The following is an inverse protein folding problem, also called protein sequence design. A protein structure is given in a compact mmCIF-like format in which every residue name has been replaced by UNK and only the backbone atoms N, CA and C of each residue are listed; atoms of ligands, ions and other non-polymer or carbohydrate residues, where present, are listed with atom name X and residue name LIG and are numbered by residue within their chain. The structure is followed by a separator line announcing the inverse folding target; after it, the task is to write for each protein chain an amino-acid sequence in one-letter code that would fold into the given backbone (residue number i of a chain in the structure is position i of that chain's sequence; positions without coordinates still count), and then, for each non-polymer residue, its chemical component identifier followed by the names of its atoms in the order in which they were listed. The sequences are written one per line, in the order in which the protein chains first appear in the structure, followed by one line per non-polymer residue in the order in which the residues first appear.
data_IF_052462192101
#
_entry.id   IF_052462192101
#
_cell.length_a   1.000
_cell.length_b   1.000
_cell.length_c   1.000
_cell.angle_alpha   90.00
_cell.angle_beta   90.00
_cell.angle_gamma   90.00
#
_symmetry.space_group_name_H-M   'P 1'
#
loop_
_entity.id
_entity.type
_entity.pdbx_description
1 polymer ?
#
# COMPACT_ATOMS: atom_id res chain seq x y z
N UNK A 1 0.52 30.92 -2.73
CA UNK A 1 1.19 30.82 -4.01
C UNK A 1 0.11 30.39 -4.78
N UNK A 2 0.10 30.93 -5.94
CA UNK A 2 -1.04 30.34 -7.21
C UNK A 2 -0.51 28.89 -7.53
N UNK A 3 -1.55 27.92 -8.64
CA UNK A 3 -1.06 26.74 -8.88
C UNK A 3 0.12 26.76 -9.60
N UNK A 4 0.52 27.44 -10.81
CA UNK A 4 1.87 27.64 -11.42
C UNK A 4 2.93 27.86 -10.27
N UNK A 5 2.81 28.57 -9.48
CA UNK A 5 3.67 28.82 -8.68
C UNK A 5 4.67 28.00 -8.19
N UNK A 6 3.89 27.29 -7.20
CA UNK A 6 3.78 26.16 -6.33
C UNK A 6 4.56 24.92 -6.86
N UNK A 7 3.70 24.75 -8.51
CA UNK A 7 4.82 23.67 -9.46
C UNK A 7 5.70 23.60 -9.69
N UNK A 8 6.31 25.31 -10.00
CA UNK A 8 7.35 25.96 -10.65
C UNK A 8 8.09 25.75 -9.46
N UNK A 9 7.77 25.86 -7.74
CA UNK A 9 8.73 26.06 -7.10
C UNK A 9 8.98 24.17 -6.32
N UNK A 10 8.21 23.40 -6.85
CA UNK A 10 8.39 22.18 -6.50
C UNK A 10 9.95 21.30 -7.54
N UNK A 11 9.86 21.84 -8.63
CA UNK A 11 10.37 21.74 -10.30
C UNK A 11 11.92 22.48 -9.38
N UNK A 12 12.00 23.54 -9.00
CA UNK A 12 13.18 24.07 -8.68
C UNK A 12 14.02 23.49 -7.38
N UNK A 13 12.81 22.99 -5.99
CA UNK A 13 14.03 22.87 -4.84
C UNK A 13 14.05 21.33 -4.67
N UNK A 14 13.01 20.29 -5.81
CA UNK A 14 13.64 19.01 -5.50
C UNK A 14 14.00 18.30 -7.02
N UNK A 15 14.13 18.56 -8.26
CA UNK A 15 14.13 18.53 -9.63
C UNK A 15 15.49 18.90 -10.05
N UNK A 16 15.56 20.20 -9.33
CA UNK A 16 16.56 21.07 -10.66
C UNK A 16 16.01 22.06 -11.35
N UNK A 17 14.73 22.12 -11.91
CA UNK A 17 14.38 22.98 -13.13
C UNK A 17 14.13 22.01 -13.58
N UNK A 18 14.36 20.23 -13.95
CA UNK A 18 14.25 19.48 -15.07
C UNK A 18 13.36 18.69 -15.14
N UNK A 19 12.15 18.42 -13.87
CA UNK A 19 10.79 18.00 -14.22
C UNK A 19 10.24 17.83 -15.96
N UNK A 20 9.92 16.93 -16.83
CA UNK A 20 9.17 16.96 -17.87
C UNK A 20 7.94 17.94 -17.89
N UNK A 21 8.25 18.44 -19.30
CA UNK A 21 6.70 19.56 -19.05
C UNK A 21 5.55 18.75 -19.07
N UNK A 22 5.21 17.66 -19.81
CA UNK A 22 4.10 16.39 -19.48
C UNK A 22 3.92 16.43 -18.01
N UNK A 23 4.81 15.67 -17.32
CA UNK A 23 4.66 15.76 -15.58
C UNK A 23 3.53 17.22 -15.26
N UNK A 24 4.35 18.51 -15.25
CA UNK A 24 4.37 19.93 -14.96
C UNK A 24 2.94 19.93 -15.46
N UNK A 25 2.04 19.74 -16.58
CA UNK A 25 0.54 19.36 -17.43
C UNK A 25 -0.14 18.64 -16.22
N UNK A 26 0.77 17.59 -15.83
CA UNK A 26 -0.45 16.77 -15.33
C UNK A 26 -0.54 17.42 -13.70
N UNK A 27 0.84 17.73 -12.73
CA UNK A 27 0.74 17.80 -11.92
C UNK A 27 -0.64 19.51 -11.72
N UNK A 28 -0.83 20.07 -12.71
CA UNK A 28 -1.29 21.56 -13.16
C UNK A 28 -2.98 21.25 -13.28
N UNK A 29 -3.61 19.87 -13.09
CA UNK A 29 -4.61 19.37 -13.44
C UNK A 29 -5.07 19.08 -11.44
N UNK A 30 -4.33 18.82 -10.97
CA UNK A 30 -4.63 18.91 -9.47
C UNK A 30 -5.30 19.63 -8.82
N UNK A 31 -6.22 19.73 -8.05
CA UNK A 31 -6.77 20.60 -6.45
C UNK A 31 -6.01 20.93 -6.35
N UNK A 32 -5.29 22.12 -6.13
CA UNK A 32 -4.29 22.83 -5.30
C UNK A 32 -4.86 23.45 -4.10
N UNK A 33 -6.11 23.89 -4.35
CA UNK A 33 -7.04 24.08 -3.27
C UNK A 33 -7.39 23.51 -1.94
N UNK A 34 -6.71 21.98 -2.16
CA UNK A 34 -7.27 21.08 -1.25
C UNK A 34 -5.54 20.85 -0.35
N UNK A 35 -5.87 21.12 0.66
CA UNK A 35 -4.42 21.10 1.73
C UNK A 35 -3.94 19.74 1.60
N UNK A 36 -4.60 18.90 1.70
CA UNK A 36 -4.25 17.45 1.80
C UNK A 36 -3.74 16.90 0.18
N UNK A 37 -3.87 17.36 -0.45
CA UNK A 37 -2.90 17.06 -2.11
C UNK A 37 -1.61 17.66 -1.85
N UNK A 38 -1.67 18.71 -1.26
CA UNK A 38 -0.59 20.10 -1.20
C UNK A 38 0.64 19.10 -0.56
N UNK A 39 0.34 19.10 0.83
CA UNK A 39 0.91 18.69 1.48
C UNK A 39 1.29 17.00 1.40
N UNK A 40 0.91 16.25 0.58
CA UNK A 40 0.96 15.30 0.35
C UNK A 40 2.15 15.04 -0.48
N UNK A 41 2.16 15.72 -1.79
CA UNK A 41 3.22 16.28 -3.07
C UNK A 41 4.28 16.78 -2.01
N UNK A 42 4.60 17.94 -1.33
CA UNK A 42 5.61 18.45 -0.45
C UNK A 42 6.17 17.26 -0.19
N UNK A 43 5.56 16.58 0.84
CA UNK A 43 6.15 15.60 1.24
C UNK A 43 6.79 14.23 0.79
N UNK A 44 5.81 13.89 -0.21
CA UNK A 44 6.47 12.70 -1.52
C UNK A 44 7.60 13.16 -2.22
N UNK A 45 7.59 14.79 -2.78
CA UNK A 45 8.83 15.03 -3.19
C UNK A 45 9.78 15.69 -2.58
N UNK A 46 9.80 15.94 -1.18
CA UNK A 46 10.85 15.77 -0.02
C UNK A 46 11.66 14.36 0.33
N UNK A 47 10.95 13.52 0.49
CA UNK A 47 11.39 11.93 0.45
C UNK A 47 12.26 11.72 -1.05
N UNK A 48 11.64 11.86 -1.70
CA UNK A 48 12.55 11.42 -3.42
C UNK A 48 14.28 12.26 -3.11
N UNK A 49 13.76 13.55 -2.80
CA UNK A 49 14.95 14.79 -3.09
C UNK A 49 16.12 14.04 -1.44
N UNK A 50 15.39 13.75 -0.10
CA UNK A 50 16.37 13.21 0.33
C UNK A 50 17.21 11.28 -0.23
N UNK A 51 16.42 10.95 -0.94
CA UNK A 51 16.52 9.88 -1.38
C UNK A 51 17.63 10.17 -2.58
N UNK A 52 18.10 11.35 -3.07
CA UNK A 52 18.71 11.97 -4.42
C UNK A 52 18.23 10.83 -5.36
N UNK A 53 16.67 11.30 -5.47
CA UNK A 53 16.16 10.71 -6.70
C UNK A 53 16.63 12.43 -7.42
N UNK A 54 16.23 12.12 -9.20
CA UNK A 54 16.18 13.40 -10.12
C UNK A 54 15.43 12.85 -10.78
N UNK A 55 15.00 13.78 -11.31
CA UNK A 55 13.91 13.81 -12.40
C UNK A 55 13.75 12.74 -13.48
N UNK A 56 15.05 12.07 -13.73
CA UNK A 56 14.83 11.05 -15.26
C UNK A 56 14.79 9.86 -14.32
N UNK A 57 14.06 9.50 -12.66
CA UNK A 57 14.01 8.55 -12.35
C UNK A 57 12.59 8.15 -11.86
N UNK A 58 11.49 9.22 -12.27
CA UNK A 58 10.38 9.49 -12.31
C UNK A 58 9.05 8.84 -12.85
N UNK A 59 8.98 7.63 -13.07
CA UNK A 59 8.13 6.94 -13.28
C UNK A 59 6.88 7.52 -14.19
N UNK A 60 6.69 7.03 -15.36
CA UNK A 60 5.35 7.63 -16.33
C UNK A 60 4.00 7.29 -15.23
N UNK A 61 4.28 6.12 -14.60
CA UNK A 61 2.89 5.22 -13.69
C UNK A 61 2.89 6.34 -12.40
N UNK A 62 4.01 7.03 -11.97
CA UNK A 62 3.99 8.00 -10.83
C UNK A 62 3.45 9.08 -11.17
N UNK A 63 4.03 9.88 -12.59
CA UNK A 63 3.32 10.75 -13.34
C UNK A 63 1.69 10.74 -13.36
N UNK A 64 1.10 9.79 -13.93
CA UNK A 64 -0.33 9.19 -13.93
C UNK A 64 -1.02 9.14 -12.76
N UNK A 65 0.02 8.48 -11.72
CA UNK A 65 -0.96 8.73 -10.04
C UNK A 65 -0.92 9.82 -9.05
N UNK A 66 0.28 10.70 -9.43
CA UNK A 66 0.41 11.86 -8.64
C UNK A 66 -0.28 12.99 -9.51
N UNK A 67 -0.76 12.92 -10.84
CA UNK A 67 -1.02 14.31 -11.51
C UNK A 67 -2.65 14.29 -11.85
N UNK A 68 -3.35 12.34 -12.17
CA UNK A 68 -4.30 12.55 -12.15
C UNK A 68 -4.97 11.75 -10.99
N UNK A 69 -4.93 11.14 -10.88
CA UNK A 69 -5.53 10.21 -9.51
C UNK A 69 -5.46 10.15 -8.07
N UNK A 70 -4.42 11.45 -7.76
CA UNK A 70 -4.01 11.45 -6.41
C UNK A 70 -4.98 12.11 -5.39
N UNK A 71 -5.46 13.12 -6.13
CA UNK A 71 -6.80 13.47 -5.70
C UNK A 71 -8.04 12.78 -5.13
N UNK A 72 -8.23 11.73 -5.42
CA UNK A 72 -9.02 10.68 -5.46
C UNK A 72 -8.96 9.60 -4.61
N UNK A 73 -7.86 9.28 -3.97
CA UNK A 73 -6.84 8.37 -3.09
C UNK A 73 -6.44 8.83 -1.87
N UNK A 74 -6.84 10.19 -1.48
CA UNK A 74 -6.62 10.85 -0.47
C UNK A 74 -7.86 10.89 0.17
N UNK A 75 -7.40 10.75 1.90
CA UNK A 75 -8.86 10.78 2.96
C UNK A 75 -9.88 12.10 2.70
N UNK A 76 -9.07 13.35 2.19
CA UNK A 76 -9.83 14.25 1.63
C UNK A 76 -11.11 14.15 0.78
N UNK A 77 -11.03 13.06 0.17
CA UNK A 77 -12.15 12.96 -1.51
C UNK A 77 -12.97 11.63 -0.71
N UNK A 78 -12.94 11.23 0.76
CA UNK A 78 -12.94 10.22 1.22
C UNK A 78 -14.03 10.72 2.64
N UNK A 79 -14.60 11.75 2.72
CA UNK A 79 -14.72 12.19 4.03
C UNK A 79 -13.50 12.15 5.11
N UNK A 80 -12.30 11.96 5.02
CA UNK A 80 -11.60 11.80 5.85
C UNK A 80 -11.40 10.66 6.18
N UNK A 81 -11.84 9.48 5.52
CA UNK A 81 -11.81 8.30 5.77
C UNK A 81 -10.58 7.56 5.11
N UNK A 82 -9.87 6.45 5.23
CA UNK A 82 -9.00 5.73 4.74
C UNK A 82 -9.54 5.27 3.26
N UNK A 83 -9.02 5.24 2.24
CA UNK A 83 -9.40 4.57 0.77
C UNK A 83 -9.13 3.47 1.18
N UNK A 84 -10.43 2.39 0.71
CA UNK A 84 -10.00 0.88 0.81
C UNK A 84 -9.32 0.78 -0.31
N UNK A 85 -8.19 0.43 -0.58
CA UNK A 85 -7.11 0.11 -1.96
C UNK A 85 -6.62 -1.04 -1.47
N UNK A 86 -7.46 -2.12 -2.07
CA UNK A 86 -6.64 -3.80 -2.00
C UNK A 86 -6.52 -4.33 -3.33
N UNK A 87 -5.43 -5.23 -3.72
CA UNK A 87 -4.59 -5.55 -5.25
C UNK A 87 -4.32 -6.85 -4.69
N UNK A 88 -5.09 -7.79 -5.50
CA UNK A 88 -4.23 -8.83 -5.24
C UNK A 88 -3.19 -9.61 -5.70
N UNK A 89 -2.50 -10.52 -4.61
CA UNK A 89 -1.42 -10.90 -4.69
C UNK A 89 0.04 -9.84 -4.07
N UNK A 90 -0.66 -9.03 -3.76
CA UNK A 90 0.19 -7.93 -2.70
C UNK A 90 0.99 -8.22 -1.66
N UNK A 91 0.74 -9.08 -0.79
CA UNK A 91 1.37 -9.74 0.26
C UNK A 91 1.86 -11.07 0.05
N UNK A 92 2.29 -11.58 -0.97
CA UNK A 92 2.58 -13.14 -1.66
C UNK A 92 3.82 -13.45 -0.82
N UNK A 93 4.83 -12.66 -1.12
CA UNK A 93 6.38 -12.89 -0.25
C UNK A 93 5.98 -12.46 1.27
N UNK A 94 5.37 -11.73 1.87
CA UNK A 94 5.04 -11.29 3.34
C UNK A 94 4.29 -12.67 3.94
N UNK A 95 3.19 -13.32 3.19
CA UNK A 95 3.00 -14.54 3.85
C UNK A 95 3.54 -15.85 3.46
N UNK A 96 4.21 -15.78 2.40
CA UNK A 96 5.78 -17.17 2.53
C UNK A 96 6.85 -16.64 3.81
N UNK A 97 6.91 -15.09 4.03
CA UNK A 97 7.98 -14.62 5.02
C UNK A 97 7.51 -15.70 6.44
N UNK A 98 6.08 -15.48 6.64
CA UNK A 98 5.83 -15.92 7.75
C UNK A 98 5.77 -17.37 7.85
N UNK A 99 5.72 -17.93 6.93
CA UNK A 99 5.69 -19.60 6.61
C UNK A 99 7.09 -19.95 7.19
N UNK A 100 8.45 -19.11 6.92
CA UNK A 100 9.61 -19.25 6.46
C UNK A 100 10.42 -18.37 7.77
N UNK A 101 9.52 -17.95 8.71
CA UNK A 101 10.55 -16.87 9.62
C UNK A 101 11.46 -18.08 10.62
N UNK A 102 12.33 -17.32 10.74
CA UNK A 102 13.64 -17.67 11.51
C UNK A 102 13.55 -17.73 12.97
N UNK A 103 12.59 -16.27 13.72
CA UNK A 103 12.41 -16.20 14.89
C UNK A 103 11.09 -16.93 15.49
N UNK A 104 10.43 -17.77 14.62
CA UNK A 104 9.30 -18.40 15.46
C UNK A 104 9.38 -19.62 14.22
N UNK A 105 8.99 -20.97 14.99
CA UNK A 105 8.29 -22.16 14.68
C UNK A 105 7.19 -22.03 13.51
N UNK A 106 7.33 -22.61 12.50
CA UNK A 106 6.25 -22.42 11.48
C UNK A 106 4.99 -22.88 12.15
N UNK A 107 4.82 -23.53 13.17
CA UNK A 107 3.34 -24.09 13.84
C UNK A 107 2.38 -23.10 13.61
N UNK A 108 1.17 -23.24 12.78
CA UNK A 108 0.04 -22.57 12.50
C UNK A 108 -0.66 -22.24 13.93
N UNK A 109 -1.41 -21.05 13.90
CA UNK A 109 -1.57 -20.23 15.09
C UNK A 109 -2.69 -19.11 14.87
N UNK A 110 -2.99 -18.40 15.50
CA UNK A 110 -3.91 -16.92 14.93
C UNK A 110 -3.08 -16.05 14.44
N UNK A 111 -3.42 -15.93 12.92
CA UNK A 111 -2.86 -14.63 12.42
C UNK A 111 -3.87 -13.49 12.37
N UNK A 112 -3.43 -12.36 13.06
CA UNK A 112 -4.24 -11.10 12.43
C UNK A 112 -3.71 -9.86 12.09
N UNK A 113 -4.98 -9.96 10.60
CA UNK A 113 -4.73 -9.13 9.81
C UNK A 113 -5.06 -7.51 9.88
N UNK A 114 -4.37 -6.64 9.87
CA UNK A 114 -5.14 -4.83 10.49
C UNK A 114 -5.06 -4.40 9.10
N UNK A 115 -6.31 -3.98 8.82
CA UNK A 115 -6.96 -2.97 7.65
C UNK A 115 -7.00 -3.69 6.32
N UNK A 116 -7.63 -5.46 6.69
CA UNK A 116 -7.89 -5.70 5.46
C UNK A 116 -8.67 -5.19 4.24
N UNK A 117 -9.59 -3.92 4.77
CA UNK A 117 -10.05 -3.34 3.51
C UNK A 117 -11.11 -4.03 3.20
N UNK A 118 -11.85 -3.26 2.21
CA UNK A 118 -12.85 -4.35 1.37
C UNK A 118 -12.84 -3.76 -0.21
N UNK A 119 -13.38 -4.62 -1.16
CA UNK A 119 -13.40 -6.31 -0.59
C UNK A 119 -11.94 -6.48 -0.70
N UNK A 120 -12.05 -7.68 0.55
CA UNK A 120 -10.48 -7.77 1.62
C UNK A 120 -9.82 -9.11 0.85
N UNK A 121 -9.81 -9.05 0.00
CA UNK A 121 -8.76 -9.53 -1.48
C UNK A 121 -7.51 -9.81 -0.55
N UNK A 122 -6.96 -8.81 -0.43
CA UNK A 122 -5.41 -9.28 0.24
C UNK A 122 -5.62 -10.29 1.43
N UNK A 123 -6.32 -10.40 2.28
CA UNK A 123 -6.93 -11.52 3.27
C UNK A 123 -7.28 -12.68 3.13
N UNK A 124 -7.73 -12.72 2.11
CA UNK A 124 -8.60 -13.85 1.00
C UNK A 124 -7.51 -14.81 0.64
N UNK A 125 -6.57 -13.50 -0.41
CA UNK A 125 -5.33 -14.37 -0.37
C UNK A 125 -4.56 -14.89 0.79
N UNK A 126 -4.16 -14.51 1.61
CA UNK A 126 -3.41 -14.78 2.73
C UNK A 126 -3.99 -15.92 3.62
N UNK A 127 -4.96 -16.55 3.96
CA UNK A 127 -5.98 -17.72 3.94
C UNK A 127 -5.87 -18.31 2.94
N UNK A 128 -5.67 -18.15 1.87
CA UNK A 128 -5.03 -19.49 0.68
C UNK A 128 -4.00 -20.15 0.81
N UNK A 129 -2.83 -19.00 0.94
CA UNK A 129 -1.70 -19.06 1.66
C UNK A 129 -1.21 -19.80 2.44
N UNK A 130 -2.11 -19.21 3.78
CA UNK A 130 -1.58 -20.29 5.27
C UNK A 130 -2.32 -21.10 5.61
N UNK A 131 -2.25 -21.80 5.31
CA UNK A 131 -2.85 -23.35 5.04
C UNK A 131 -2.95 -23.88 6.89
N UNK A 132 -4.00 -24.01 7.14
CA UNK A 132 -3.75 -24.29 8.88
C UNK A 132 -4.15 -23.25 10.00
N UNK A 133 -3.91 -22.26 9.51
CA UNK A 133 -3.78 -20.92 10.38
C UNK A 133 -5.38 -20.65 10.37
N UNK A 134 -5.58 -19.84 11.69
CA UNK A 134 -6.62 -19.07 11.73
C UNK A 134 -6.38 -17.94 11.83
N UNK A 135 -7.01 -17.02 10.70
CA UNK A 135 -7.16 -15.86 10.27
C UNK A 135 -8.22 -14.96 11.14
N UNK A 136 -8.02 -13.86 11.52
CA UNK A 136 -8.93 -12.93 12.18
C UNK A 136 -8.17 -11.32 11.38
N UNK A 137 -9.58 -11.10 10.53
CA UNK A 137 -9.11 -9.78 9.62
C UNK A 137 -9.92 -8.70 10.31
N UNK A 138 -9.41 -7.30 10.37
CA UNK A 138 -9.76 -6.19 11.02
C UNK A 138 -10.11 -5.23 10.33
N UNK A 139 -10.90 -4.20 10.03
CA UNK A 139 -10.89 -2.81 9.63
C UNK A 139 -12.20 -2.52 10.01
N UNK A 140 -12.06 -0.99 10.48
CA UNK A 140 -12.84 -0.39 11.03
C UNK A 140 -14.42 0.11 10.00
N UNK A 141 -13.72 0.14 8.65
CA UNK A 141 -14.59 0.57 7.64
C UNK A 141 -15.25 -0.32 6.83
N UNK A 142 -15.08 -1.60 7.21
CA UNK A 142 -15.52 -3.19 6.79
C UNK A 142 -17.42 -2.56 7.01
N UNK A 143 -17.75 -2.84 5.33
CA UNK A 143 -19.14 -2.62 5.41
C UNK A 143 -19.92 -3.51 6.00
N UNK A 144 -21.27 -3.25 6.51
CA UNK A 144 -22.89 -3.82 6.87
C UNK A 144 -23.25 -4.73 6.07
N UNK A 145 -23.47 -4.03 4.63
CA UNK A 145 -24.09 -4.58 3.32
C UNK A 145 -23.21 -3.65 2.04
N UNK A 146 -22.66 -4.44 1.16
CA UNK A 146 -22.74 -3.82 -0.12
C UNK A 146 -23.92 -4.09 -1.07
N UNK A 147 -24.50 -2.88 -1.81
CA UNK A 147 -24.97 -3.13 -3.21
C UNK A 147 -24.76 -3.44 -4.21
N UNK A 148 -25.00 -3.97 -5.13
CA UNK A 148 -24.37 -4.01 -6.43
C UNK A 148 -25.68 -3.64 -7.06
N UNK A 149 -25.83 -2.37 -8.76
CA UNK A 149 -26.77 -2.42 -9.49
C UNK A 149 -26.36 -3.40 -10.37
N UNK A 150 -27.25 -3.16 -11.88
CA UNK A 150 -27.52 -4.07 -12.80
C UNK A 150 -26.35 -3.49 -14.07
N UNK A 151 -25.54 -2.70 -13.78
CA UNK A 151 -23.90 -2.67 -14.18
C UNK A 151 -23.12 -2.98 -13.64
N UNK A 152 -23.55 -3.56 -11.99
CA UNK A 152 -21.93 -3.51 -11.45
C UNK A 152 -21.15 -2.58 -10.57
N UNK A 153 -21.81 -1.37 -10.80
CA UNK A 153 -21.79 -0.55 -9.99
C UNK A 153 -22.12 -0.61 -8.65
N UNK A 154 -21.24 -0.44 -7.48
CA UNK A 154 -21.82 -0.92 -5.96
C UNK A 154 -21.28 0.56 -5.02
N UNK A 155 -22.52 -0.20 -4.15
CA UNK A 155 -22.29 1.23 -2.94
C UNK A 155 -22.14 0.06 -1.32
N UNK A 156 -21.21 0.77 -0.71
CA UNK A 156 -21.65 0.69 0.62
C UNK A 156 -21.89 1.13 2.10
N UNK A 157 -22.76 -0.08 2.74
CA UNK A 157 -23.37 1.15 4.08
C UNK A 157 -22.75 0.30 5.05
N UNK A 158 -22.67 1.34 6.05
CA UNK A 158 -22.77 0.96 7.29
C UNK A 158 -23.98 0.38 8.10
N UNK A 159 -23.82 -0.11 9.59
CA UNK A 159 -24.93 -0.53 10.36
C UNK A 159 -25.97 0.20 10.56
N UNK A 160 -25.66 1.37 10.48
CA UNK A 160 -27.17 2.19 10.56
C UNK A 160 -27.97 2.01 9.38
N UNK A 161 -27.21 1.31 8.47
CA UNK A 161 -27.49 1.56 6.96
C UNK A 161 -27.42 3.11 5.88
N UNK A 162 -26.14 3.64 6.72
CA UNK A 162 -26.00 5.04 5.94
C UNK A 162 -25.05 4.49 4.90
N UNK A 163 -24.99 5.26 3.86
CA UNK A 163 -24.33 5.01 2.20
C UNK A 163 -22.98 5.59 3.16
N UNK A 164 -21.96 4.41 2.63
CA UNK A 164 -20.62 5.07 3.49
C UNK A 164 -19.61 5.47 1.88
N UNK A 165 -20.12 4.79 0.65
CA UNK A 165 -19.29 5.58 -0.38
C UNK A 165 -19.78 4.65 -1.61
N UNK A 166 -19.83 4.88 -3.01
CA UNK A 166 -19.76 3.95 -4.14
C UNK A 166 -18.80 4.03 -5.25
N UNK A 167 -18.81 3.29 -6.24
CA UNK A 167 -17.76 2.67 -7.31
C UNK A 167 -18.40 2.31 -8.10
N UNK A 168 -18.14 2.90 -9.64
CA UNK A 168 -17.84 1.90 -10.67
C UNK A 168 -17.82 0.96 -10.97
N UNK A 169 -18.44 0.00 -11.94
CA UNK A 169 -17.85 -1.46 -11.94
C UNK A 169 -16.42 -1.24 -12.52
N UNK A 170 -15.89 -0.99 -13.51
CA UNK A 170 -14.77 -0.24 -14.10
C UNK A 170 -14.57 0.68 -13.82
N UNK A 171 -13.51 1.26 -13.40
CA UNK A 171 -13.29 2.56 -12.77
C UNK A 171 -12.24 3.77 -14.17
N UNK A 172 -13.00 4.51 -14.74
CA UNK A 172 -12.62 5.18 -15.42
C UNK A 172 -12.93 6.86 -15.42
N UNK A 173 -12.75 8.07 -15.71
CA UNK A 173 -12.71 9.27 -15.99
C UNK A 173 -14.69 9.37 -15.64
N UNK A 174 -14.90 8.43 -16.98
CA UNK A 174 -16.27 8.38 -17.45
C UNK A 174 -16.90 8.33 -16.44
N UNK A 175 -17.02 6.70 -16.11
CA UNK A 175 -17.61 6.09 -15.33
C UNK A 175 -17.80 6.68 -13.97
N UNK A 176 -16.84 7.56 -13.26
CA UNK A 176 -16.73 7.86 -11.73
C UNK A 176 -17.58 9.39 -12.19
N UNK A 177 -17.57 10.18 -13.74
CA UNK A 177 -18.29 11.68 -13.74
C UNK A 177 -19.83 10.71 -13.69
N UNK A 178 -19.99 9.83 -14.73
CA UNK A 178 -21.45 9.56 -14.75
C UNK A 178 -22.13 8.64 -13.22
N UNK A 179 -21.17 8.28 -12.28
CA UNK A 179 -21.82 8.16 -10.90
C UNK A 179 -21.91 9.53 -10.00
N UNK A 180 -21.16 9.81 -10.31
CA UNK A 180 -20.90 11.76 -9.48
C UNK A 180 -21.80 12.74 -9.98
N UNK A 181 -22.06 12.80 -11.19
CA UNK A 181 -22.57 14.10 -11.77
C UNK A 181 -24.07 14.41 -11.31
N UNK A 182 -25.01 13.00 -10.81
CA UNK A 182 -25.66 13.48 -9.66
C UNK A 182 -25.53 12.86 -8.28
N UNK A 183 -24.41 12.33 -7.10
CA UNK A 183 -24.89 11.93 -6.13
C UNK A 183 -25.50 11.63 -5.80
N UNK A 184 -26.72 12.80 -5.89
CA UNK A 184 -27.91 12.20 -4.71
C UNK A 184 -28.64 11.59 -5.38
N UNK A 185 -28.87 11.66 -6.37
CA UNK A 185 -29.87 10.19 -7.58
C UNK A 185 -29.18 9.19 -7.41
N UNK A 186 -28.10 9.60 -7.31
CA UNK A 186 -27.06 7.85 -7.37
C UNK A 186 -27.03 7.19 -6.06
N UNK A 187 -27.24 7.76 -4.97
CA UNK A 187 -27.21 7.47 -3.35
C UNK A 187 -28.70 7.05 -3.38
N UNK A 188 -30.30 7.58 -3.43
CA UNK A 188 -31.34 7.60 -3.82
C UNK A 188 -31.62 6.07 -4.63
N UNK A 189 -31.00 5.74 -5.92
CA UNK A 189 -30.72 4.75 -6.89
C UNK A 189 -30.13 3.21 -5.50
N UNK A 190 -29.18 3.17 -4.93
CA UNK A 190 -28.67 2.54 -4.01
C UNK A 190 -29.79 2.19 -2.89
N UNK A 191 -30.16 3.50 -2.22
CA UNK A 191 -31.42 3.01 -1.09
C UNK A 191 -32.39 2.67 -1.19
N UNK A 192 -32.56 2.48 -2.42
CA UNK A 192 -33.92 1.82 -3.09
C UNK A 192 -33.23 0.50 -3.41
N UNK A 193 -32.55 0.07 -4.01
CA UNK A 193 -32.06 -0.86 -4.15
C UNK A 193 -31.88 -1.78 -2.78
N UNK A 194 -31.37 -1.23 -1.96
CA UNK A 194 -30.88 -1.82 -0.37
C UNK A 194 -32.55 -2.05 0.10
N UNK A 195 -33.13 -1.40 0.06
CA UNK A 195 -34.17 -1.61 0.85
C UNK A 195 -35.56 -2.50 0.21
N UNK A 196 -35.03 -2.31 -1.04
CA UNK A 196 -36.00 -3.45 -1.45
C UNK A 196 -35.05 -5.14 -1.42
N UNK A 197 -33.86 -5.30 -1.38
CA UNK A 197 -33.15 -6.53 -1.26
C UNK A 197 -32.99 -6.81 0.41
N UNK A 198 -32.91 -6.03 1.34
CA UNK A 198 -32.80 -5.96 2.41
C UNK A 198 -33.64 -7.56 3.43
N UNK A 199 -34.90 -7.15 3.10
CA UNK A 199 -36.20 -8.25 3.57
C UNK A 199 -35.34 -9.87 2.70
N UNK A 200 -35.27 -9.93 1.66
CA UNK A 200 -34.87 -11.05 0.98
C UNK A 200 -33.45 -11.68 1.55
N UNK A 201 -32.50 -11.03 2.34
CA UNK A 201 -31.49 -11.12 2.86
C UNK A 201 -31.48 -12.18 3.84
N UNK A 202 -32.30 -11.55 4.90
CA UNK A 202 -32.34 -12.15 5.86
C UNK A 202 -31.15 -12.79 6.85
N UNK A 203 -31.04 -13.82 7.38
CA UNK A 203 -29.64 -14.50 7.89
C UNK A 203 -28.86 -14.98 6.68
N UNK A 204 -28.99 -14.96 5.42
CA UNK A 204 -28.05 -14.71 4.30
C UNK A 204 -26.93 -14.42 4.08
N UNK A 205 -25.70 -14.40 3.11
CA UNK A 205 -24.77 -14.11 2.69
C UNK A 205 -24.79 -12.95 1.52
N UNK A 206 -25.62 -13.49 0.41
CA UNK A 206 -26.20 -12.79 -0.81
C UNK A 206 -27.67 -13.06 -1.03
N UNK A 207 -28.12 -11.93 -1.93
CA UNK A 207 -29.11 -11.82 -2.00
C UNK A 207 -29.27 -11.22 -3.93
N UNK A 208 -29.90 -11.84 -4.70
CA UNK A 208 -29.61 -11.43 -6.27
C UNK A 208 -31.51 -11.24 -6.31
N UNK A 209 -32.12 -10.27 -7.19
CA UNK A 209 -33.16 -9.71 -7.93
C UNK A 209 -33.00 -9.02 -8.72
N UNK A 210 -33.52 -8.87 -9.58
CA UNK A 210 -33.83 -8.18 -10.54
C UNK A 210 -32.41 -7.70 -11.06
N UNK A 211 -31.77 -8.01 -11.78
CA UNK A 211 -30.18 -7.62 -11.70
C UNK A 211 -29.40 -7.04 -11.19
N UNK A 212 -29.70 -6.66 -9.34
CA UNK A 212 -29.54 -6.45 -8.63
C UNK A 212 -28.65 -7.09 -7.59
N UNK A 213 -28.00 -6.86 -6.48
CA UNK A 213 -27.06 -7.97 -6.10
C UNK A 213 -27.28 -6.91 -4.58
N UNK A 214 -27.09 -7.87 -3.25
CA UNK A 214 -27.18 -7.45 -2.08
C UNK A 214 -26.18 -8.85 -1.29
N UNK A 215 -24.99 -7.84 -0.73
CA UNK A 215 -23.87 -8.89 -0.18
C UNK A 215 -23.77 -8.63 1.32
N UNK A 216 -24.22 -9.36 2.46
CA UNK A 216 -23.58 -8.78 3.55
C UNK A 216 -21.74 -9.65 3.92
N UNK A 217 -20.99 -8.66 3.73
CA UNK A 217 -19.73 -9.04 3.36
C UNK A 217 -18.82 -9.75 4.39
N UNK A 218 -19.13 -9.56 5.52
CA UNK A 218 -18.43 -10.97 6.58
C UNK A 218 -19.01 -11.96 6.92
N UNK A 219 -20.46 -12.15 6.16
CA UNK A 219 -20.49 -13.30 6.24
C UNK A 219 -20.39 -14.29 5.09
N UNK A 220 -20.25 -13.96 3.98
CA UNK A 220 -20.21 -14.20 2.73
C UNK A 220 -18.20 -14.60 2.39
N UNK A 221 -17.57 -13.48 2.91
CA UNK A 221 -16.03 -13.91 2.79
C UNK A 221 -15.72 -15.21 4.18
N UNK A 222 -16.60 -14.85 5.13
CA UNK A 222 -15.99 -15.99 6.41
C UNK A 222 -16.09 -17.47 6.26
N UNK A 223 -14.97 -18.08 6.96
CA UNK A 223 -14.98 -19.62 6.57
C UNK A 223 -14.66 -20.47 7.86
N UNK A 224 -14.17 -21.49 8.28
CA UNK A 224 -14.04 -22.02 8.85
C UNK A 224 -12.42 -21.62 9.60
N UNK A 225 -11.77 -20.99 8.76
CA UNK A 225 -10.56 -20.21 9.12
C UNK A 225 -10.19 -18.90 8.88
N UNK A 226 -11.30 -18.12 8.42
CA UNK A 226 -11.48 -16.57 8.34
C UNK A 226 -12.51 -16.40 8.72
N UNK A 227 -12.73 -15.12 10.23
CA UNK A 227 -13.52 -14.56 10.64
C UNK A 227 -12.90 -12.95 10.76
N UNK A 228 -14.19 -12.07 10.82
CA UNK A 228 -14.12 -10.64 10.47
C UNK A 228 -14.43 -10.13 11.71
N UNK A 229 -13.80 -8.47 12.06
CA UNK A 229 -14.30 -7.83 12.98
C UNK A 229 -14.33 -6.42 12.27
N UNK A 230 -15.61 -5.68 12.53
CA UNK A 230 -15.53 -3.94 12.27
C UNK A 230 -14.71 -3.20 13.43
N UNK A 231 -13.53 -3.29 13.63
CA UNK A 231 -12.62 -2.75 14.66
C UNK A 231 -11.43 -2.18 13.80
N UNK A 232 -11.35 -0.97 14.63
CA UNK A 232 -10.00 -0.11 14.89
C UNK A 232 -8.69 -0.61 15.85
N UNK A 233 -7.44 -0.54 15.50
CA UNK A 233 -6.28 -1.09 16.38
C UNK A 233 -6.70 -0.47 17.62
N UNK A 234 -6.45 -0.98 18.37
CA UNK A 234 -6.88 -1.07 19.69
C UNK A 234 -8.46 -1.40 20.53
N UNK A 235 -9.59 -1.46 19.43
CA UNK A 235 -10.88 -1.75 19.62
C UNK A 235 -10.89 -3.42 18.70
N UNK A 236 -10.35 -3.91 18.27
CA UNK A 236 -10.21 -5.47 18.31
C UNK A 236 -9.92 -6.22 19.43
N UNK A 237 -10.77 -7.10 19.37
CA UNK A 237 -11.15 -7.92 20.20
C UNK A 237 -10.43 -9.11 20.16
N UNK A 238 -9.26 -9.11 20.91
CA UNK A 238 -7.62 -10.60 20.27
C UNK A 238 -7.13 -10.55 21.29
N UNK A 239 -7.20 -11.74 21.53
CA UNK A 239 -5.72 -12.08 22.82
C UNK A 239 -4.43 -13.37 21.72
N UNK A 240 -3.57 -13.43 22.55
CA UNK A 240 -2.81 -14.87 22.25
C UNK A 240 -2.90 -15.08 20.82
N UNK A 241 -2.21 -13.29 19.87
CA UNK A 241 -1.91 -14.03 18.55
C UNK A 241 -1.16 -13.67 17.98
N UNK A 242 -0.37 -15.15 17.24
CA UNK A 242 0.31 -15.48 16.99
C UNK A 242 1.87 -14.66 16.47
N UNK A 243 1.30 -13.95 15.16
CA UNK A 243 1.31 -13.05 14.13
C UNK A 243 0.33 -12.13 13.90
N UNK A 244 0.96 -10.85 13.71
CA UNK A 244 0.42 -10.01 13.50
C UNK A 244 1.04 -8.67 11.91
N UNK A 245 -0.22 -8.48 11.12
CA UNK A 245 0.45 -7.76 10.30
C UNK A 245 -0.55 -6.64 10.27
N UNK A 246 0.55 -5.51 10.09
CA UNK A 246 -0.25 -4.16 9.48
C UNK A 246 0.32 -2.80 8.39
N UNK A 247 0.19 -3.48 7.06
CA UNK A 247 0.26 -3.05 5.59
C UNK A 247 -0.26 -1.75 5.53
N UNK A 248 0.40 -1.16 4.92
CA UNK A 248 -0.90 0.04 4.17
C UNK A 248 -1.59 0.92 4.93
N UNK A 249 -1.54 0.74 6.26
CA UNK A 249 -2.34 1.48 7.70
C UNK A 249 -1.76 2.92 8.47
N UNK A 250 -0.37 2.27 8.61
CA UNK A 250 0.37 3.56 9.82
C UNK A 250 0.89 4.63 8.91
N UNK A 251 0.85 4.59 8.16
CA UNK A 251 1.60 6.22 6.91
C UNK A 251 0.23 6.78 6.86
N UNK A 252 -0.91 6.57 7.60
CA UNK A 252 -1.85 7.87 7.49
C UNK A 252 -2.32 8.42 9.05
N UNK A 253 -1.32 8.34 9.97
CA UNK A 253 -1.62 7.97 11.38
C UNK A 253 -0.29 8.84 11.90
N UNK A 254 -0.31 9.63 13.29
CA UNK A 254 0.67 10.48 13.79
C UNK A 254 1.55 9.28 14.67
N UNK A 255 2.82 9.58 14.97
CA UNK A 255 3.30 8.88 16.29
C UNK A 255 2.62 8.28 17.00
N UNK A 256 1.69 9.64 18.17
CA UNK A 256 0.81 9.50 18.99
C UNK A 256 0.27 8.28 18.59
N UNK A 257 -0.80 7.93 17.52
CA UNK A 257 -1.47 7.06 17.26
C UNK A 257 -0.52 5.27 17.12
N UNK A 258 0.82 5.74 16.11
CA UNK A 258 1.73 4.68 16.17
C UNK A 258 2.43 4.27 17.83
N UNK A 259 2.65 5.01 18.77
CA UNK A 259 2.79 4.31 19.90
C UNK A 259 2.13 3.69 20.62
N UNK A 260 0.67 3.90 20.25
CA UNK A 260 -0.27 3.30 21.11
C UNK A 260 -0.87 1.84 20.50
N UNK A 261 -0.69 2.12 19.55
CA UNK A 261 -0.55 0.55 18.59
C UNK A 261 0.33 -0.15 18.68
N UNK A 262 1.49 0.19 19.07
CA UNK A 262 2.88 -0.86 19.42
C UNK A 262 2.65 -1.43 20.55
N UNK A 263 2.10 -0.68 21.72
CA UNK A 263 1.54 -1.19 22.70
C UNK A 263 0.75 -1.49 22.94
N UNK A 264 -0.48 -1.70 21.88
CA UNK A 264 -1.60 -2.44 22.13
C UNK A 264 -1.02 -4.02 21.22
N UNK A 265 -0.32 -3.67 20.43
CA UNK A 265 0.35 -5.05 19.80
C UNK A 265 1.16 -6.27 20.78
N UNK A 266 1.90 -4.73 21.60
CA UNK A 266 2.90 -5.70 23.08
C UNK A 266 1.66 -6.81 23.57
N UNK A 267 0.75 -5.91 23.80
CA UNK A 267 -0.33 -6.53 25.30
C UNK A 267 -1.22 -7.80 24.18
N UNK A 268 -1.68 -7.93 22.87
CA UNK A 268 -2.44 -8.83 21.97
C UNK A 268 -1.38 -10.38 21.77
N UNK A 269 -0.20 -9.76 21.81
CA UNK A 269 0.59 -10.45 20.98
C UNK A 269 1.04 -11.85 22.01
N UNK A 270 1.34 -12.80 21.60
CA UNK A 270 2.01 -14.61 22.30
C UNK A 270 3.40 -14.13 22.56
N UNK A 271 4.35 -14.60 23.69
CA UNK A 271 5.71 -14.65 23.73
C UNK A 271 6.11 -15.15 22.55
N UNK A 272 6.91 -14.81 21.98
CA UNK A 272 7.68 -15.20 20.61
C UNK A 272 7.09 -14.53 19.49
N UNK A 273 6.02 -14.34 19.82
CA UNK A 273 5.20 -13.98 18.36
C UNK A 273 5.69 -13.09 17.57
N UNK A 274 5.35 -12.71 16.57
CA UNK A 274 5.28 -11.48 15.06
C UNK A 274 4.79 -10.24 15.37
N UNK A 275 4.93 -9.56 14.79
CA UNK A 275 4.46 -8.21 14.50
C UNK A 275 5.36 -7.72 12.58
N UNK A 276 4.72 -7.52 12.06
CA UNK A 276 4.92 -7.32 10.62
C UNK A 276 4.66 -5.55 9.96
N UNK A 277 4.79 -4.55 10.25
CA UNK A 277 4.64 -3.19 10.06
C UNK A 277 4.96 -3.07 8.63
N UNK A 278 4.20 -1.92 7.83
CA UNK A 278 5.03 -1.34 6.63
C UNK A 278 4.11 -0.95 5.65
N UNK A 279 4.55 -1.19 4.37
CA UNK A 279 4.22 -1.09 3.13
C UNK A 279 4.42 -1.80 1.93
N UNK A 280 3.78 -2.41 1.20
CA UNK A 280 3.64 -2.96 -0.67
C UNK A 280 2.98 -2.72 -1.51
N UNK A 281 3.09 -3.47 -2.62
CA UNK A 281 2.10 -3.32 -3.45
C UNK A 281 2.24 -5.03 -4.02
N UNK A 282 1.47 -4.73 -5.07
CA UNK A 282 1.21 -5.58 -5.94
C UNK A 282 2.38 -6.86 -6.30
N UNK A 283 2.66 -8.16 -6.16
CA UNK A 283 3.23 -9.18 -6.15
C UNK A 283 4.80 -8.72 -5.68
N UNK A 284 4.28 -7.82 -3.88
CA UNK A 284 5.38 -7.66 -2.82
C UNK A 284 6.17 -6.43 -3.47
N UNK A 285 5.68 -5.56 -4.54
CA UNK A 285 6.76 -4.70 -5.10
C UNK A 285 6.64 -3.64 -4.20
N UNK A 286 7.72 -2.81 -4.29
CA UNK A 286 7.63 -1.46 -3.34
C UNK A 286 7.97 -1.80 -2.20
N UNK A 287 8.18 -2.53 -1.62
CA UNK A 287 7.79 -3.28 -0.22
C UNK A 287 9.09 -2.45 0.64
N UNK A 288 8.54 -2.33 1.93
CA UNK A 288 9.45 -1.51 3.14
C UNK A 288 8.87 -2.35 4.39
N UNK A 289 9.31 -2.63 5.49
CA UNK A 289 8.88 -3.43 6.60
C UNK A 289 9.92 -3.54 7.79
N UNK A 290 8.69 -3.01 9.06
CA UNK A 290 9.69 -3.74 10.17
C UNK A 290 9.29 -4.97 10.85
N UNK A 291 10.31 -5.70 11.28
CA UNK A 291 9.65 -6.97 12.36
C UNK A 291 10.12 -7.10 13.58
N UNK A 292 9.11 -7.18 14.15
CA UNK A 292 9.02 -6.82 15.58
C UNK A 292 8.97 -8.60 16.12
N UNK A 293 9.74 -8.97 17.32
CA UNK A 293 9.37 -10.31 18.18
C UNK A 293 8.93 -9.79 19.91
N UNK A 294 7.79 -10.38 20.54
CA UNK A 294 7.75 -9.90 21.74
C UNK A 294 8.73 -10.96 21.98
N UNK A 295 9.18 -10.58 23.18
CA UNK A 295 10.37 -11.56 24.05
C UNK A 295 10.27 -10.19 25.31
N UNK A 296 9.97 -10.90 26.42
CA UNK A 296 9.86 -10.96 27.99
C UNK A 296 9.02 -9.88 28.15
N UNK A 297 7.91 -10.11 27.12
CA UNK A 297 6.42 -9.16 27.67
C UNK A 297 6.89 -7.62 26.86
N UNK A 298 7.81 -7.66 25.89
CA UNK A 298 8.29 -6.63 25.20
C UNK A 298 8.40 -6.80 23.74
N UNK A 299 8.10 -5.80 22.91
CA UNK A 299 8.28 -5.84 21.81
C UNK A 299 9.78 -5.51 20.85
N UNK A 300 10.53 -6.30 20.53
CA UNK A 300 12.20 -5.87 20.01
C UNK A 300 12.29 -6.39 18.76
N UNK A 301 12.58 -4.96 18.32
CA UNK A 301 12.73 -4.76 16.77
C UNK A 301 13.94 -6.27 16.05
N UNK A 302 13.63 -6.89 15.00
CA UNK A 302 14.47 -7.65 14.87
C UNK A 302 15.06 -7.74 13.42
N UNK A 303 14.86 -6.50 12.17
CA UNK A 303 14.85 -6.59 10.93
C UNK A 303 13.96 -5.13 10.70
N UNK A 304 14.55 -4.18 9.71
CA UNK A 304 14.06 -3.74 9.01
C UNK A 304 14.32 -3.85 7.23
N UNK A 305 13.12 -4.32 6.52
CA UNK A 305 13.80 -4.75 5.28
C UNK A 305 13.08 -3.73 3.91
N UNK A 306 13.60 -4.12 2.74
CA UNK A 306 12.94 -3.05 2.04
C UNK A 306 13.49 -4.01 0.67
N UNK A 307 12.34 -4.34 -0.68
CA UNK A 307 13.01 -4.58 -1.83
C UNK A 307 13.63 -3.54 -2.80
N UNK A 308 14.91 -3.80 -3.56
CA UNK A 308 15.15 -2.56 -4.39
C UNK A 308 15.01 -2.30 -5.27
N UNK A 309 13.88 -2.55 -5.86
CA UNK A 309 12.87 -1.24 -6.22
C UNK A 309 11.93 -0.21 -5.75
N UNK A 310 12.53 -0.21 -4.98
CA UNK A 310 12.45 1.29 -3.92
C UNK A 310 13.36 1.97 -4.69
N UNK A 311 14.65 1.63 -4.87
CA UNK A 311 15.49 3.03 -5.41
C UNK A 311 15.38 3.26 -6.68
N UNK A 312 14.52 2.32 -7.54
CA UNK A 312 13.54 3.03 -8.99
C UNK A 312 12.33 2.59 -8.79
N UNK A 313 11.34 3.34 -8.04
CA UNK A 313 9.95 3.11 -7.72
C UNK A 313 8.95 2.84 -9.49
N UNK A 314 8.37 2.07 -9.50
CA UNK A 314 7.37 1.81 -10.41
C UNK A 314 5.87 2.63 -10.44
N UNK A 315 5.51 2.67 -8.56
CA UNK A 315 4.36 3.53 -8.43
C UNK A 315 4.64 4.60 -7.21
N UNK A 316 3.52 5.35 -6.58
CA UNK A 316 3.96 6.27 -5.70
C UNK A 316 4.33 5.45 -3.74
N UNK A 317 4.27 3.92 -4.05
CA UNK A 317 4.19 2.94 -3.00
C UNK A 317 5.48 3.01 -2.28
N UNK A 318 6.50 3.65 -2.49
CA UNK A 318 7.51 3.70 -1.58
C UNK A 318 7.73 4.67 -0.86
N UNK A 319 7.42 5.98 -1.50
CA UNK A 319 7.47 7.31 -0.86
C UNK A 319 5.74 7.70 -0.41
N UNK A 320 4.84 6.74 -0.04
CA UNK A 320 3.75 7.29 0.49
C UNK A 320 3.13 7.47 1.65
N UNK A 321 2.94 8.44 2.31
CA UNK A 321 2.75 8.71 3.68
C UNK A 321 2.25 10.17 4.10
N UNK A 322 1.25 9.92 4.80
CA UNK A 322 0.32 11.53 4.96
C UNK A 322 1.09 12.24 6.49
N UNK A 323 1.83 11.69 6.71
CA UNK A 323 2.56 11.76 8.19
C UNK A 323 4.43 12.39 8.03
N UNK A 324 5.04 13.48 8.41
CA UNK A 324 6.06 13.54 8.75
C UNK A 324 6.84 12.92 9.38
N UNK A 325 6.39 12.08 10.38
CA UNK A 325 7.48 10.79 11.02
C UNK A 325 7.23 9.67 10.71
N UNK A 326 6.45 9.18 10.13
CA UNK A 326 6.40 7.48 9.67
C UNK A 326 7.68 7.30 9.25
N UNK A 327 7.86 6.25 10.54
CA UNK A 327 8.89 5.85 10.66
C UNK A 327 9.46 4.83 9.70
N UNK A 328 8.58 3.55 9.01
CA UNK A 328 9.03 2.88 8.06
C UNK A 328 9.50 3.57 6.59
N UNK A 329 8.95 4.94 6.10
CA UNK A 329 9.16 5.79 5.38
C UNK A 329 9.97 6.61 5.16
N UNK A 330 10.61 7.16 6.70
CA UNK A 330 11.94 7.81 6.98
C UNK A 330 13.43 6.94 7.26
N UNK A 331 13.19 5.53 7.65
CA UNK A 331 13.91 4.71 7.04
C UNK A 331 14.21 4.04 5.89
N UNK A 332 13.34 3.86 5.44
CA UNK A 332 13.79 3.80 3.85
C UNK A 332 14.50 4.93 3.17
N UNK A 333 13.52 6.06 3.11
CA UNK A 333 14.62 6.98 2.80
C UNK A 333 15.90 7.59 3.11
N UNK A 334 16.44 7.27 4.42
CA UNK A 334 17.78 7.29 4.99
C UNK A 334 18.83 5.86 3.74
N UNK A 335 18.26 5.04 4.10
CA UNK A 335 18.81 3.76 3.47
C UNK A 335 18.76 3.97 2.03
N UNK A 336 17.81 4.82 1.09
CA UNK A 336 17.99 4.74 -0.45
C UNK A 336 19.36 5.83 -0.12
N UNK A 337 18.94 6.96 0.60
CA UNK A 337 20.18 7.82 0.72
C UNK A 337 21.34 7.32 -0.10
N UNK A 338 21.53 6.46 1.38
CA UNK A 338 23.34 5.99 1.27
C UNK A 338 23.93 5.22 0.23
N UNK A 339 22.62 4.46 -0.26
CA UNK A 339 22.66 3.39 -1.58
C UNK A 339 23.05 4.40 -2.47
N UNK A 340 21.92 5.12 -2.92
CA UNK A 340 22.09 6.52 -3.91
C UNK A 340 23.12 7.32 -4.38
N UNK A 341 24.17 7.05 -3.03
CA UNK A 341 25.51 8.27 -2.81
C UNK A 341 26.65 7.29 -3.02
N UNK A 342 26.64 5.94 -3.13
CA UNK A 342 27.83 5.19 -3.81
C UNK A 342 27.42 5.30 -5.04
N UNK A 343 28.66 6.10 -5.99
CA UNK A 343 28.69 6.00 -7.20
C UNK A 343 28.44 4.85 -8.41
N UNK A 344 29.64 3.77 -7.64
CA UNK A 344 29.42 2.77 -8.83
C UNK A 344 28.19 1.94 -8.39
N UNK A 345 27.44 1.42 -7.13
CA UNK A 345 26.04 1.19 -7.01
C UNK A 345 25.53 1.57 -7.29
N UNK A 346 25.27 2.97 -7.30
CA UNK A 346 23.82 3.75 -8.40
C UNK A 346 24.42 3.58 -9.94
N UNK A 347 25.55 3.31 -10.67
CA UNK A 347 25.98 2.99 -12.13
C UNK A 347 25.42 1.61 -11.94
N UNK A 348 25.80 0.70 -11.29
CA UNK A 348 24.90 -0.65 -11.80
C UNK A 348 23.99 -0.91 -11.64
N UNK A 349 23.00 0.12 -10.68
CA UNK A 349 21.05 -0.32 -10.37
C UNK A 349 20.95 0.47 -11.89
N UNK A 350 20.99 1.46 -12.14
CA UNK A 350 20.46 1.94 -13.38
C UNK A 350 20.50 1.30 -14.25
N UNK A 351 22.07 0.72 -14.61
CA UNK A 351 22.22 -0.32 -15.73
C UNK A 351 21.52 -1.61 -15.69
N UNK A 352 21.26 -1.72 -14.61
CA UNK A 352 20.63 -3.31 -14.52
C UNK A 352 19.01 -3.26 -14.46
N UNK A 353 18.40 -2.09 -13.43
CA UNK A 353 16.90 -1.67 -13.87
C UNK A 353 16.93 -1.50 -15.23
N UNK A 354 17.52 -0.49 -16.45
CA UNK A 354 17.29 -0.37 -17.70
C UNK A 354 17.10 -1.25 -18.39
N UNK A 355 18.39 -2.49 -18.24
CA UNK A 355 17.86 -3.83 -18.81
C UNK A 355 17.00 -4.44 -18.48
N UNK A 356 16.73 -4.76 -17.15
CA UNK A 356 15.31 -5.40 -16.91
C UNK A 356 14.20 -4.79 -17.21
N UNK A 357 14.17 -3.33 -17.37
CA UNK A 357 13.07 -3.02 -18.10
C UNK A 357 12.54 -3.26 -19.30
N UNK A 358 13.82 -3.50 -19.99
CA UNK A 358 13.89 -3.46 -21.42
C UNK A 358 13.53 -5.08 -21.63
N UNK A 359 14.07 -5.88 -20.79
CA UNK A 359 13.49 -7.70 -21.06
C UNK A 359 11.95 -8.15 -20.71
N UNK A 360 11.92 -7.28 -19.85
CA UNK A 360 10.14 -7.29 -19.58
C UNK A 360 9.24 -6.68 -19.67
N UNK A 361 9.49 -5.43 -21.17
CA UNK A 361 8.47 -4.56 -21.68
C UNK A 361 7.81 -3.63 -20.75
N UNK A 362 8.31 -2.98 -19.56
CA UNK A 362 7.89 -1.93 -19.08
C UNK A 362 8.67 -0.97 -18.53
N UNK A 363 8.06 0.19 -19.64
CA UNK A 363 8.76 1.32 -19.36
C UNK A 363 10.03 1.63 -19.87
N UNK A 364 10.81 0.77 -20.77
CA UNK A 364 12.21 1.13 -21.06
C UNK A 364 12.82 2.78 -21.06
N UNK A 365 13.81 2.91 -20.58
CA UNK A 365 14.30 4.54 -20.56
C UNK A 365 15.07 4.91 -22.03
N UNK A 366 14.31 5.79 -22.19
CA UNK A 366 14.51 6.89 -23.54
C UNK A 366 16.14 7.29 -24.02
N UNK A 367 16.32 7.85 -25.03
CA UNK A 367 17.02 8.52 -25.33
C UNK A 367 17.37 9.96 -24.79
N UNK A 368 16.18 10.60 -24.39
CA UNK A 368 16.26 11.50 -23.29
C UNK A 368 16.47 11.35 -22.39
N UNK A 369 16.54 9.92 -21.60
CA UNK A 369 16.75 9.40 -20.24
C UNK A 369 16.05 9.41 -18.99
N UNK A 370 14.21 9.76 -19.97
CA UNK A 370 13.30 9.00 -18.89
C UNK A 370 12.66 7.88 -19.74
N UNK A 371 12.03 7.32 -18.72
CA UNK A 371 11.64 5.98 -18.98
C UNK A 371 9.91 6.42 -19.71
N UNK A 372 10.39 5.43 -20.96
CA UNK A 372 8.58 5.65 -21.87
C UNK A 372 7.49 5.30 -20.82
N UNK A 373 6.27 6.01 -22.29
CA UNK A 373 5.07 5.63 -21.50
C UNK A 373 4.95 3.79 -21.89
N UNK A 374 4.06 3.40 -20.85
CA UNK A 374 3.69 2.20 -21.44
C UNK A 374 2.65 1.86 -22.02
N UNK A 375 2.44 0.65 -22.77
CA UNK A 375 1.52 0.76 -23.66
C UNK A 375 0.33 0.54 -22.64
N UNK A 376 -0.66 1.83 -23.49
CA UNK A 376 -2.12 2.14 -22.66
C UNK A 376 -3.23 1.17 -23.09
N UNK A 377 -3.12 -0.34 -23.54
CA UNK A 377 -3.65 -1.28 -24.10
C UNK A 377 -3.71 -2.19 -23.32
N UNK A 378 -2.47 -2.42 -22.38
CA UNK A 378 -2.13 -3.02 -21.41
C UNK A 378 -3.41 -2.71 -20.10
N UNK A 379 -3.14 -3.62 -19.48
CA UNK A 379 -4.01 -3.76 -18.02
C UNK A 379 -3.73 -3.68 -16.62
N UNK A 380 -4.72 -3.44 -15.85
CA UNK A 380 -3.76 -2.98 -14.82
C UNK A 380 -2.71 -4.32 -13.93
N UNK A 381 -3.49 -5.41 -14.27
CA UNK A 381 -2.89 -6.67 -13.75
C UNK A 381 -1.48 -7.39 -14.46
N UNK A 382 -1.65 -6.84 -16.02
CA UNK A 382 -0.49 -6.85 -16.83
C UNK A 382 1.00 -6.25 -16.46
N UNK A 383 0.25 -4.64 -15.75
CA UNK A 383 1.51 -3.62 -15.60
C UNK A 383 1.97 -4.45 -14.20
N UNK A 384 1.53 -4.53 -13.57
CA UNK A 384 1.70 -4.91 -12.59
C UNK A 384 2.95 -6.53 -12.08
N UNK A 385 2.21 -7.28 -13.01
CA UNK A 385 3.04 -8.25 -13.43
C UNK A 385 4.59 -7.92 -13.85
N UNK A 386 4.47 -7.43 -14.67
CA UNK A 386 5.79 -6.75 -15.16
C UNK A 386 6.57 -6.36 -14.03
N UNK A 387 6.01 -5.34 -13.71
CA UNK A 387 6.60 -3.80 -12.31
C UNK A 387 7.22 -5.37 -11.29
N UNK A 388 6.51 -6.10 -10.89
CA UNK A 388 6.59 -7.27 -9.76
C UNK A 388 8.09 -8.38 -10.46
N UNK A 389 7.95 -8.73 -11.91
CA UNK A 389 8.99 -9.02 -12.18
C UNK A 389 10.25 -8.34 -12.44
N UNK A 390 10.37 -7.51 -12.46
CA UNK A 390 11.40 -6.35 -12.74
C UNK A 390 11.73 -6.07 -11.02
N UNK A 391 10.74 -6.20 -10.11
CA UNK A 391 11.28 -5.70 -8.99
C UNK A 391 12.44 -7.48 -8.37
N UNK A 392 11.45 -8.99 -8.64
CA UNK A 392 12.12 -9.96 -8.38
C UNK A 392 13.56 -9.93 -8.79
N UNK A 393 13.62 -9.56 -9.91
CA UNK A 393 14.87 -9.85 -11.19
C UNK A 393 16.32 -8.71 -10.24
N UNK A 394 16.12 -7.53 -9.95
CA UNK A 394 16.74 -6.42 -9.15
C UNK A 394 16.86 -6.81 -7.55
N UNK A 395 16.39 -7.50 -6.87
CA UNK A 395 16.81 -7.92 -6.15
C UNK A 395 17.53 -9.39 -6.18
N UNK A 396 17.29 -10.14 -7.06
CA UNK A 396 17.96 -11.42 -7.34
C UNK A 396 19.79 -10.53 -8.05
N UNK A 397 19.76 -9.64 -8.44
CA UNK A 397 20.69 -9.39 -8.99
C UNK A 397 22.16 -8.38 -8.34
N UNK A 398 21.04 -7.90 -7.49
CA UNK A 398 21.86 -6.20 -6.25
C UNK A 398 21.90 -6.69 -5.32
N UNK A 399 20.98 -7.63 -4.25
CA UNK A 399 20.63 -7.06 -3.08
C UNK A 399 22.07 -7.67 -1.83
N UNK A 400 22.78 -8.38 -2.50
CA UNK A 400 24.04 -8.36 -2.10
C UNK A 400 24.88 -7.58 -2.21
N UNK A 401 25.18 -6.68 -3.45
CA UNK A 401 26.07 -5.82 -3.58
C UNK A 401 25.13 -4.09 -2.45
N UNK A 402 23.49 -4.39 -2.48
CA UNK A 402 23.19 -3.16 -1.45
C UNK A 402 23.43 -3.70 -0.30
N UNK A 403 23.61 -4.67 0.46
CA UNK A 403 23.96 -5.00 1.52
C UNK A 403 25.35 -4.56 1.47
N UNK A 404 26.43 -4.59 0.76
CA UNK A 404 27.96 -4.58 1.04
C UNK A 404 27.96 -2.89 0.92
N UNK A 405 27.47 -2.08 0.20
CA UNK A 405 27.15 -0.71 0.48
C UNK A 405 26.81 -0.54 1.90
N UNK A 406 26.17 -0.68 2.44
CA UNK A 406 25.04 -0.56 3.90
C UNK A 406 26.24 -1.23 5.09
N UNK A 407 26.61 -2.39 4.78
CA UNK A 407 28.25 -2.57 5.48
C UNK A 407 28.89 -2.00 5.76
N UNK A 408 29.38 -1.22 4.11
CA UNK A 408 30.22 0.03 4.15
C UNK A 408 30.28 1.32 4.82
N UNK A 409 28.75 1.30 5.16
CA UNK A 409 28.38 2.59 5.69
C UNK A 409 27.94 2.62 7.34
N UNK A 410 28.23 1.29 7.63
CA UNK A 410 28.14 1.21 9.24
C UNK A 410 26.80 0.46 9.75
N UNK A 411 26.08 -0.01 8.75
CA UNK A 411 25.00 -0.74 9.17
C UNK A 411 24.93 -2.36 9.50
N UNK A 412 24.31 -2.87 10.09
CA UNK A 412 24.22 -4.39 10.44
C UNK A 412 22.98 -4.81 9.02
N UNK A 413 23.76 -5.25 8.05
CA UNK A 413 22.68 -5.48 7.09
C UNK A 413 22.93 -7.02 6.78
N UNK A 414 22.21 -7.80 5.87
CA UNK A 414 21.94 -8.88 5.09
C UNK A 414 20.92 -8.94 4.22
N UNK A 415 20.57 -10.20 3.33
CA UNK A 415 19.92 -10.45 2.27
C UNK A 415 18.98 -11.36 3.43
N UNK A 416 17.61 -11.06 3.62
CA UNK A 416 16.30 -11.64 4.68
C UNK A 416 16.04 -13.03 3.24
N UNK A 417 15.16 -13.86 4.03
CA UNK A 417 14.54 -15.08 3.55
C UNK A 417 14.13 -14.94 2.41
N UNK A 418 13.53 -13.59 1.93
CA UNK A 418 12.68 -13.09 0.92
C UNK A 418 13.85 -12.52 -0.34
N UNK A 419 15.15 -12.89 -0.12
CA UNK A 419 15.69 -12.06 -0.92
C UNK A 419 15.88 -10.38 -0.76
N UNK A 420 15.11 -9.95 0.14
CA UNK A 420 14.92 -8.45 0.37
C UNK A 420 16.51 -8.04 1.05
N UNK A 421 16.68 -6.90 0.95
CA UNK A 421 17.57 -6.27 1.97
C UNK A 421 17.53 -5.62 2.97
N UNK A 422 17.72 -6.21 4.16
CA UNK A 422 17.55 -5.93 5.79
C UNK A 422 18.62 -5.48 6.65
N UNK A 423 18.35 -4.35 7.46
CA UNK A 423 19.31 -4.04 8.22
C UNK A 423 19.00 -4.19 9.74
N UNK A 424 19.64 -4.63 10.50
CA UNK A 424 19.16 -4.06 12.52
C UNK A 424 18.77 -2.58 12.43
N UNK A 425 17.83 -2.38 12.64
CA UNK A 425 17.71 -0.59 12.89
C UNK A 425 18.18 -0.45 14.02
N UNK A 426 19.73 0.64 13.48
CA UNK A 426 20.09 1.93 14.63
C UNK A 426 19.65 2.91 15.00
N UNK A 427 18.88 3.01 16.24
CA UNK A 427 19.21 4.43 16.58
C UNK A 427 17.69 5.19 16.45
N UNK A 428 16.49 4.50 16.39
CA UNK A 428 14.99 4.62 16.95
C UNK A 428 14.36 3.73 17.61
N UNK A 429 14.63 2.63 18.30
CA UNK A 429 13.94 1.47 19.02
C UNK A 429 14.21 1.78 20.64
N UNK A 430 13.13 2.46 20.92
CA UNK A 430 13.18 2.75 22.60
C UNK A 430 12.29 4.51 22.87
N UNK A 431 11.51 4.58 22.09
CA UNK A 431 10.49 5.80 22.18
C UNK A 431 9.33 5.48 21.62
#
# INVERSE_FOLDING_TARGET
MSRPEIIASWNDRYFGGTLPETFRDSLAELPTERQDVVDFLEHFFKLMHHGRFVSTDVSPMQCTVLGSLLSRILPGAWSGRIPPITVGGRHVLIDEYVLRNKWRDATPGLFLDIGCGFPPVTTLDSVAALQGWQVLAADPSMPAHVVYDAEGNYATFDTQGEMVYFQPAAPTVETWNALAEDATATEANFRRLLDRLLPDLGDGAEVTSDGARLVHPMRLYSSASLSFQTAGIGDVQVQDVDVARCFNVLYYLDATFRRRTMQWFEQVLTEGGLLLIGGDWAHTSEARYSVYQKVDGHLVTREFAFSLDNLCPASIVSWFCLVDDDFETLLLADLVRELRSDAAFLQRLNSVNDRLREQHDFAPRGADGFYSEMDPSLGASEIWGRAGAVASDLNEELAEEAVAVLKAGGHEAWVNDLGHVAVMPTGVASQ
#
